data_IF_670787881369
#
_entry.id   IF_670787881369
#
_cell.length_a   1.000
_cell.length_b   1.000
_cell.length_c   1.000
_cell.angle_alpha   90.00
_cell.angle_beta   90.00
_cell.angle_gamma   90.00
#
_symmetry.space_group_name_H-M   'P 1'
#
loop_
_entity.id
_entity.type
_entity.pdbx_description
1 polymer ?
#
# COMPACT_ATOMS: atom_id res chain seq x y z
N UNK A 1 19.79 -2.44 1.07
CA UNK A 1 20.96 -1.41 1.21
C UNK A 1 19.76 -0.32 1.59
N UNK A 2 20.39 0.04 3.38
CA UNK A 2 19.12 0.71 4.21
C UNK A 2 19.18 2.36 3.19
N UNK A 3 18.05 2.60 3.00
CA UNK A 3 17.53 4.29 1.74
C UNK A 3 17.89 5.48 2.70
N UNK A 4 18.29 5.17 4.19
CA UNK A 4 18.43 6.19 5.01
C UNK A 4 19.56 6.36 5.93
N UNK A 5 20.66 5.57 5.39
CA UNK A 5 21.65 5.29 5.41
C UNK A 5 22.81 6.43 5.87
N UNK A 6 22.64 7.69 5.28
CA UNK A 6 23.21 9.25 4.96
C UNK A 6 22.95 9.47 6.28
N UNK A 7 21.72 8.96 7.16
CA UNK A 7 21.31 9.63 8.47
C UNK A 7 21.85 9.02 9.75
N UNK A 8 22.86 7.88 9.48
CA UNK A 8 23.66 7.16 10.73
C UNK A 8 22.89 6.75 11.24
N UNK A 9 23.34 6.93 12.80
CA UNK A 9 22.38 5.97 14.10
C UNK A 9 21.19 6.52 13.54
N UNK A 10 20.56 7.50 13.36
CA UNK A 10 19.06 7.37 13.32
C UNK A 10 18.39 7.02 11.59
N UNK A 11 18.98 6.34 11.08
CA UNK A 11 18.57 5.65 9.61
C UNK A 11 17.60 4.23 10.30
N UNK A 12 18.43 3.71 11.21
CA UNK A 12 17.72 2.38 11.76
C UNK A 12 16.43 2.77 13.07
N UNK A 13 16.10 4.39 12.98
CA UNK A 13 15.03 4.80 13.87
C UNK A 13 13.88 5.31 13.47
N UNK A 14 14.15 5.78 12.19
CA UNK A 14 12.91 6.70 11.39
C UNK A 14 11.56 5.66 10.65
N UNK A 15 12.38 4.70 10.34
CA UNK A 15 11.13 3.41 9.55
C UNK A 15 9.80 3.72 10.55
N UNK A 16 9.12 3.95 9.60
CA UNK A 16 7.21 3.88 10.35
C UNK A 16 7.01 2.87 11.30
N UNK A 17 7.37 1.66 10.74
CA UNK A 17 7.00 0.82 11.92
C UNK A 17 7.94 0.26 13.04
N UNK A 18 9.22 0.76 12.84
CA UNK A 18 9.93 1.43 14.33
C UNK A 18 8.92 2.87 14.92
N UNK A 19 9.36 3.87 14.62
CA UNK A 19 7.96 4.48 15.18
C UNK A 19 7.03 4.32 15.77
N UNK A 20 6.20 3.07 14.94
CA UNK A 20 4.95 2.61 15.22
C UNK A 20 5.01 2.04 16.92
N UNK A 21 6.07 1.05 16.67
CA UNK A 21 6.15 0.35 18.08
C UNK A 21 6.54 1.21 18.81
N UNK A 22 7.59 2.29 18.60
CA UNK A 22 7.94 2.65 20.19
C UNK A 22 6.96 3.69 20.36
N UNK A 23 5.62 3.76 19.74
CA UNK A 23 4.66 4.64 20.28
C UNK A 23 3.40 3.75 20.67
N UNK A 24 3.47 2.34 20.84
CA UNK A 24 2.30 1.52 21.16
C UNK A 24 3.07 1.09 22.85
N UNK A 25 1.74 1.39 23.15
CA UNK A 25 1.87 0.65 24.88
C UNK A 25 2.45 -0.33 24.92
N UNK A 26 2.69 -0.95 26.05
CA UNK A 26 3.10 -1.81 26.22
C UNK A 26 4.98 -2.67 25.29
N UNK A 27 5.45 -1.11 24.67
CA UNK A 27 6.49 -1.96 23.84
C UNK A 27 6.41 -3.42 22.89
N UNK A 28 5.61 -3.43 21.98
CA UNK A 28 5.89 -4.61 21.49
C UNK A 28 7.09 -5.05 20.71
N UNK A 29 7.53 -6.40 20.31
CA UNK A 29 8.25 -7.04 19.74
C UNK A 29 7.87 -6.13 18.29
N UNK A 30 8.84 -5.83 17.60
CA UNK A 30 8.82 -5.56 15.85
C UNK A 30 9.78 -6.89 15.69
N UNK A 31 9.20 -7.54 14.48
CA UNK A 31 9.59 -8.58 13.37
C UNK A 31 10.03 -8.24 12.37
N UNK A 32 10.58 -7.25 11.51
CA UNK A 32 10.87 -6.95 10.29
C UNK A 32 11.09 -8.09 9.32
N UNK A 33 10.36 -8.21 8.08
CA UNK A 33 11.08 -9.38 7.03
C UNK A 33 10.89 -8.56 5.78
N UNK A 34 10.69 -7.04 5.81
CA UNK A 34 10.77 -6.71 4.93
C UNK A 34 11.77 -6.39 3.96
N UNK A 35 11.82 -6.47 3.06
CA UNK A 35 13.22 -6.17 2.35
C UNK A 35 12.87 -5.01 0.82
N UNK A 36 13.86 -4.37 0.93
CA UNK A 36 13.67 -3.18 -0.11
C UNK A 36 13.85 -3.92 -1.20
N UNK A 37 12.91 -3.06 -2.36
CA UNK A 37 12.94 -4.28 -3.50
C UNK A 37 12.08 -5.28 -3.88
N UNK A 38 11.19 -5.47 -2.95
CA UNK A 38 10.19 -6.89 -2.78
C UNK A 38 9.43 -6.18 -3.64
N UNK A 39 8.86 -7.49 -4.38
CA UNK A 39 7.64 -7.85 -4.79
C UNK A 39 6.35 -8.36 -4.15
N UNK A 40 5.31 -8.84 -4.33
CA UNK A 40 4.68 -9.45 -3.89
C UNK A 40 5.11 -10.93 -4.37
N UNK A 41 5.32 -10.97 -5.53
CA UNK A 41 5.84 -12.83 -6.46
C UNK A 41 6.51 -11.83 -7.84
N UNK A 42 8.17 -12.37 -7.16
CA UNK A 42 9.01 -12.56 -8.48
C UNK A 42 9.00 -12.87 -9.34
N UNK A 43 7.80 -13.57 -9.62
CA UNK A 43 7.58 -14.61 -11.05
C UNK A 43 6.21 -13.44 -12.07
N UNK A 44 6.08 -12.95 -11.03
CA UNK A 44 5.04 -11.79 -11.87
C UNK A 44 5.41 -10.64 -12.53
N UNK A 45 6.49 -10.43 -12.45
CA UNK A 45 6.98 -9.22 -12.90
C UNK A 45 8.72 -9.65 -13.97
N UNK A 46 9.23 -9.29 -14.69
CA UNK A 46 10.41 -9.29 -15.53
C UNK A 46 11.90 -8.77 -15.07
N UNK A 47 11.47 -8.19 -13.60
CA UNK A 47 12.51 -7.34 -12.85
C UNK A 47 13.77 -8.77 -12.77
N UNK A 48 15.28 -8.20 -13.17
CA UNK A 48 16.10 -8.95 -12.87
C UNK A 48 16.85 -9.13 -11.41
N UNK A 49 16.51 -7.97 -10.89
CA UNK A 49 17.28 -7.50 -9.70
C UNK A 49 16.13 -8.27 -8.45
N UNK A 50 16.39 -9.93 -7.98
CA UNK A 50 15.12 -10.47 -7.09
C UNK A 50 15.71 -10.20 -5.75
N UNK A 51 15.08 -9.66 -4.93
CA UNK A 51 15.70 -9.63 -3.03
C UNK A 51 14.53 -10.71 -2.81
N UNK A 52 14.61 -11.39 -1.97
CA UNK A 52 12.99 -12.37 -0.83
C UNK A 52 11.89 -10.90 -1.30
N UNK A 53 10.79 -12.07 -2.11
CA UNK A 53 9.72 -11.32 -2.18
C UNK A 53 8.15 -12.02 -1.13
N UNK A 54 7.21 -11.58 -0.59
CA UNK A 54 6.31 -11.46 0.43
C UNK A 54 6.25 -12.92 0.63
N UNK A 55 5.87 -13.97 -0.64
CA UNK A 55 6.00 -15.12 -0.08
C UNK A 55 7.36 -16.04 0.84
N UNK A 56 8.45 -15.55 0.06
CA UNK A 56 10.00 -15.65 0.72
C UNK A 56 9.53 -15.61 1.61
N UNK A 57 9.40 -14.12 2.62
CA UNK A 57 9.33 -13.35 3.91
C UNK A 57 8.43 -13.95 4.61
N UNK A 58 7.15 -14.37 4.10
CA UNK A 58 6.03 -14.99 4.66
C UNK A 58 6.41 -16.62 5.28
N UNK A 59 7.15 -17.35 4.29
CA UNK A 59 7.97 -18.70 4.59
C UNK A 59 9.10 -18.51 6.07
N UNK A 60 9.66 -17.66 5.88
CA UNK A 60 10.71 -17.08 6.82
C UNK A 60 10.29 -17.22 7.47
N UNK A 61 9.01 -16.21 8.14
CA UNK A 61 8.16 -15.57 9.16
C UNK A 61 7.80 -17.27 10.03
N UNK A 62 6.79 -17.80 9.29
CA UNK A 62 6.50 -19.13 9.32
C UNK A 62 7.70 -20.26 9.93
N UNK A 63 8.97 -20.20 9.42
CA UNK A 63 9.99 -21.03 9.79
C UNK A 63 10.34 -20.59 11.60
N UNK A 64 10.70 -19.00 11.73
CA UNK A 64 10.60 -18.07 12.53
C UNK A 64 9.78 -18.45 13.79
N UNK A 65 8.59 -19.12 13.34
CA UNK A 65 7.45 -19.42 14.85
C UNK A 65 7.51 -20.83 14.81
N UNK A 66 8.01 -21.74 13.91
CA UNK A 66 8.16 -23.14 14.12
C UNK A 66 9.62 -23.50 15.06
N UNK A 67 10.29 -22.69 15.20
CA UNK A 67 11.79 -22.84 16.00
C UNK A 67 11.40 -21.87 16.87
N UNK A 68 11.13 -21.33 17.10
CA UNK A 68 10.47 -20.39 18.47
C UNK A 68 11.28 -18.82 18.63
N UNK A 69 11.94 -18.96 17.39
CA UNK A 69 12.98 -17.10 17.68
C UNK A 69 11.47 -16.36 17.36
N UNK A 70 10.44 -16.48 16.61
CA UNK A 70 9.20 -15.51 17.07
C UNK A 70 8.28 -16.47 18.16
N UNK A 71 7.89 -15.85 18.81
CA UNK A 71 6.55 -15.93 19.60
C UNK A 71 5.49 -15.80 19.35
N UNK A 72 4.32 -15.50 18.93
CA UNK A 72 2.87 -15.39 19.18
C UNK A 72 2.44 -15.09 20.62
N UNK A 73 2.11 -14.19 21.20
CA UNK A 73 1.62 -14.16 22.11
C UNK A 73 -0.17 -14.64 21.99
N UNK A 74 -0.81 -14.51 22.95
CA UNK A 74 -2.32 -15.38 22.68
C UNK A 74 -3.17 -14.51 22.45
N UNK A 75 -2.84 -12.90 22.50
CA UNK A 75 -4.03 -12.01 22.37
C UNK A 75 -3.74 -11.23 21.38
N UNK A 76 -2.68 -10.57 20.87
CA UNK A 76 -2.51 -9.74 20.28
C UNK A 76 -1.12 -9.14 19.32
N UNK A 77 -1.11 -9.84 18.40
CA UNK A 77 0.01 -10.01 17.45
C UNK A 77 -0.78 -9.35 16.06
N UNK A 78 0.01 -7.91 15.50
CA UNK A 78 -0.81 -7.33 14.13
C UNK A 78 0.37 -7.37 13.17
N UNK A 79 0.03 -7.83 12.27
CA UNK A 79 0.72 -8.25 11.08
C UNK A 79 0.36 -7.07 10.10
N UNK A 80 1.23 -6.24 9.47
CA UNK A 80 1.15 -5.84 8.48
C UNK A 80 1.83 -5.65 7.64
N UNK A 81 1.07 -5.60 6.20
CA UNK A 81 1.34 -5.63 4.84
C UNK A 81 1.48 -4.38 4.17
N UNK A 82 2.73 -4.05 3.50
CA UNK A 82 3.12 -2.89 3.01
C UNK A 82 3.94 -3.36 1.49
N UNK A 83 3.25 -3.57 0.40
CA UNK A 83 3.63 -4.18 -0.91
C UNK A 83 2.92 -3.77 -1.94
N UNK A 84 3.67 -3.38 -3.11
CA UNK A 84 2.62 -2.86 -4.50
C UNK A 84 3.72 -2.18 -5.62
N UNK A 85 4.81 -1.10 -4.52
CA UNK A 85 5.47 0.19 -4.88
C UNK A 85 6.47 -0.61 -6.31
N UNK A 86 7.45 -1.99 -5.95
CA UNK A 86 8.31 -2.07 -7.15
C UNK A 86 7.18 -3.07 -7.91
N UNK A 87 6.24 -3.81 -7.65
CA UNK A 87 5.94 -4.45 -8.87
C UNK A 87 4.88 -3.82 -9.55
N UNK A 88 4.26 -2.68 -9.07
CA UNK A 88 3.73 -1.68 -10.11
C UNK A 88 4.43 -0.55 -10.55
N UNK A 89 5.41 -0.01 -10.15
CA UNK A 89 6.98 0.89 -11.36
C UNK A 89 7.20 -0.50 -12.19
N UNK A 90 7.67 -1.87 -11.73
CA UNK A 90 7.67 -2.46 -12.63
C UNK A 90 6.89 -3.13 -14.04
N UNK A 91 5.35 -2.92 -13.59
CA UNK A 91 4.86 -3.26 -14.30
C UNK A 91 4.69 -2.12 -15.70
N UNK A 92 4.04 -0.73 -15.00
CA UNK A 92 4.52 0.35 -15.53
C UNK A 92 5.79 0.77 -16.30
N UNK A 93 6.71 0.49 -15.64
CA UNK A 93 7.88 0.78 -16.72
C UNK A 93 7.91 -0.57 -18.50
N UNK A 94 8.03 -1.63 -17.64
CA UNK A 94 7.42 -2.83 -18.85
C UNK A 94 6.18 -2.31 -19.82
N UNK A 95 4.87 -1.66 -19.27
CA UNK A 95 3.88 -1.83 -20.50
C UNK A 95 3.82 -0.39 -21.41
N UNK A 96 4.72 1.22 -20.34
CA UNK A 96 4.48 2.22 -20.92
C UNK A 96 6.01 2.84 -21.09
N UNK A 97 7.16 2.52 -20.52
CA UNK A 97 8.73 2.50 -21.27
C UNK A 97 8.65 2.18 -22.75
N UNK A 98 9.82 2.64 -23.67
CA UNK A 98 10.33 1.93 -24.70
C UNK A 98 10.41 0.29 -24.39
N UNK A 99 10.09 0.11 -25.80
CA UNK A 99 10.00 -1.41 -25.82
C UNK A 99 11.51 -2.04 -26.39
N UNK A 100 11.66 -3.20 -26.36
CA UNK A 100 12.85 -3.57 -26.67
C UNK A 100 13.06 -3.87 -28.44
N UNK A 101 12.02 -3.94 -28.87
CA UNK A 101 12.13 -3.29 -30.68
C UNK A 101 11.74 -2.03 -30.94
N UNK A 102 12.21 -1.15 -29.60
CA UNK A 102 12.40 -0.05 -30.58
C UNK A 102 10.78 0.81 -30.52
N UNK A 103 9.66 0.44 -30.36
CA UNK A 103 8.58 0.88 -30.35
C UNK A 103 8.17 1.28 -28.88
N UNK A 104 7.07 2.90 -29.28
CA UNK A 104 6.68 3.12 -27.98
C UNK A 104 5.94 2.49 -26.99
N UNK A 105 5.93 2.23 -25.56
CA UNK A 105 4.72 1.74 -24.74
C UNK A 105 3.71 2.85 -25.40
N UNK A 106 2.86 1.94 -24.29
CA UNK A 106 1.45 2.54 -23.75
C UNK A 106 1.46 3.90 -23.50
N UNK A 107 0.97 5.18 -23.94
CA UNK A 107 0.04 6.43 -23.60
C UNK A 107 -0.96 6.87 -23.64
N UNK A 108 -1.93 5.40 -23.55
CA UNK A 108 -3.10 5.46 -23.56
C UNK A 108 -3.53 4.17 -22.68
N UNK A 109 -5.33 4.68 -22.40
CA UNK A 109 -6.24 4.09 -21.22
C UNK A 109 -6.34 2.70 -22.40
N UNK A 110 -6.62 2.73 -23.59
CA UNK A 110 -6.99 2.16 -24.35
C UNK A 110 -6.03 0.98 -24.96
N UNK A 111 -4.47 1.21 -24.70
CA UNK A 111 -3.83 0.74 -25.24
C UNK A 111 -3.94 -0.58 -25.18
N UNK A 112 -3.06 -1.82 -26.10
CA UNK A 112 -3.22 -3.42 -25.46
C UNK A 112 -2.11 -3.69 -24.53
N UNK A 113 -0.88 -2.40 -24.56
CA UNK A 113 0.21 -2.96 -23.13
C UNK A 113 -0.59 -2.35 -21.78
N UNK A 114 -1.39 -1.17 -22.12
CA UNK A 114 -1.72 -0.82 -20.93
C UNK A 114 -3.21 -2.12 -20.39
N UNK A 115 -3.66 -2.26 -21.06
CA UNK A 115 -5.05 -3.50 -20.55
C UNK A 115 -4.21 -4.65 -19.87
N UNK A 116 -3.07 -4.93 -20.59
CA UNK A 116 -1.84 -5.99 -20.16
C UNK A 116 -1.42 -5.47 -18.73
N UNK A 117 -1.39 -4.52 -18.51
CA UNK A 117 -0.71 -3.39 -17.35
C UNK A 117 -1.68 -3.56 -15.81
N UNK A 118 -3.15 -3.34 -16.49
CA UNK A 118 -3.86 -4.19 -15.71
C UNK A 118 -4.41 -5.41 -15.29
N UNK A 119 -4.22 -5.68 -16.34
CA UNK A 119 -4.46 -7.43 -15.90
C UNK A 119 -3.46 -8.07 -15.25
N UNK A 120 -2.32 -7.59 -15.32
CA UNK A 120 -1.15 -7.99 -14.49
C UNK A 120 -1.08 -7.35 -12.92
N UNK A 121 -1.49 -6.46 -13.08
CA UNK A 121 -2.11 -5.57 -11.45
C UNK A 121 -3.14 -6.62 -10.52
N UNK A 122 -3.98 -7.06 -11.23
CA UNK A 122 -5.04 -7.61 -11.23
C UNK A 122 -4.58 -9.05 -10.70
N UNK A 123 -3.18 -9.54 -11.16
CA UNK A 123 -2.26 -10.72 -10.15
C UNK A 123 -1.54 -10.60 -9.37
N UNK A 124 -1.29 -9.48 -9.28
CA UNK A 124 -0.23 -8.87 -7.94
C UNK A 124 -1.55 -8.49 -6.73
N UNK A 125 -2.68 -8.21 -7.26
CA UNK A 125 -3.48 -8.42 -5.87
C UNK A 125 -4.40 -9.58 -5.36
N UNK A 126 -3.77 -10.92 -6.28
CA UNK A 126 -4.91 -11.65 -5.84
C UNK A 126 -3.57 -12.88 -5.41
N UNK A 127 -2.10 -12.26 -5.33
CA UNK A 127 -1.33 -12.71 -5.22
C UNK A 127 -1.32 -12.14 -3.78
N UNK A 128 -1.17 -10.85 -3.00
CA UNK A 128 -1.53 -10.55 -2.03
C UNK A 128 -2.69 -10.90 -0.81
N UNK A 129 -4.21 -11.04 -1.88
CA UNK A 129 -4.58 -12.04 -1.01
C UNK A 129 -4.52 -13.16 -0.68
N UNK A 130 -4.03 -14.23 -1.76
CA UNK A 130 -3.39 -15.90 -1.40
C UNK A 130 -2.52 -15.52 -0.02
N UNK A 131 -1.49 -15.16 0.01
CA UNK A 131 -1.24 -14.67 0.70
C UNK A 131 -1.09 -14.74 2.21
N UNK A 132 -1.98 -13.79 1.98
CA UNK A 132 -2.72 -13.31 3.33
C UNK A 132 -3.50 -14.44 4.16
N UNK A 133 -4.53 -14.92 3.30
CA UNK A 133 -5.30 -15.79 3.59
C UNK A 133 -4.87 -17.25 3.96
N UNK A 134 -3.50 -17.29 3.01
CA UNK A 134 -3.02 -18.66 3.32
C UNK A 134 -2.07 -18.46 4.92
N UNK A 135 -1.96 -17.72 5.27
CA UNK A 135 -1.28 -17.05 6.42
C UNK A 135 -2.15 -17.30 7.31
N UNK A 136 -2.87 -16.94 7.81
CA UNK A 136 -4.44 -16.78 8.70
C UNK A 136 -4.72 -18.11 8.44
N UNK A 137 -4.84 -19.11 7.42
CA UNK A 137 -5.45 -20.41 7.80
C UNK A 137 -4.30 -21.51 8.19
N UNK A 138 -2.62 -20.97 7.84
CA UNK A 138 -1.72 -22.23 8.68
C UNK A 138 -1.71 -21.26 10.12
N UNK A 139 -1.94 -20.26 10.72
CA UNK A 139 -1.93 -19.76 12.21
C UNK A 139 -3.07 -20.44 12.73
N UNK A 140 -4.17 -20.12 12.45
CA UNK A 140 -5.35 -21.05 12.50
C UNK A 140 -5.40 -22.80 13.27
N UNK A 141 -4.47 -22.98 11.91
CA UNK A 141 -4.32 -24.62 11.77
C UNK A 141 -3.39 -24.78 12.84
N UNK A 142 -2.64 -24.54 13.38
CA UNK A 142 -1.36 -24.31 14.50
C UNK A 142 -2.00 -23.88 15.62
N UNK A 143 -3.20 -23.01 16.08
CA UNK A 143 -3.96 -23.07 17.68
C UNK A 143 -3.65 -21.51 17.65
N UNK A 144 -2.85 -20.55 16.57
CA UNK A 144 -2.44 -19.23 16.88
C UNK A 144 -3.52 -18.28 17.09
N UNK A 145 -4.98 -18.43 16.99
CA UNK A 145 -5.96 -17.63 16.88
C UNK A 145 -5.82 -16.95 15.41
N UNK A 146 -7.06 -15.88 15.15
CA UNK A 146 -6.73 -14.92 14.26
C UNK A 146 -6.13 -14.08 14.66
N UNK A 147 -4.78 -13.45 13.89
CA UNK A 147 -4.19 -12.33 13.54
C UNK A 147 -4.39 -11.20 13.12
N UNK A 148 -4.72 -10.02 13.48
CA UNK A 148 -5.33 -9.16 13.06
C UNK A 148 -3.97 -8.94 11.67
N UNK A 149 -4.55 -8.02 10.58
CA UNK A 149 -3.91 -8.19 9.26
C UNK A 149 -4.07 -6.33 8.93
N UNK A 150 -3.31 -5.67 8.87
CA UNK A 150 -3.08 -4.43 8.39
C UNK A 150 -2.67 -4.26 6.70
N UNK A 151 -3.15 -4.06 5.77
CA UNK A 151 -2.64 -3.99 4.30
C UNK A 151 -2.42 -2.65 4.61
N UNK A 152 -1.24 -1.86 3.81
CA UNK A 152 -0.97 -0.02 3.91
C UNK A 152 -1.56 -0.08 2.59
N UNK A 153 -1.60 0.62 1.82
CA UNK A 153 -1.73 1.17 0.46
C UNK A 153 -0.64 0.98 -0.28
N UNK A 154 -0.54 1.18 -1.42
CA UNK A 154 0.66 1.75 -2.08
C UNK A 154 0.13 3.36 -2.76
N UNK A 155 1.27 4.27 -1.58
CA UNK A 155 1.10 5.65 -2.10
C UNK A 155 1.27 6.17 -3.54
N UNK A 156 1.08 7.76 -3.63
CA UNK A 156 1.05 7.82 -5.38
C UNK A 156 2.54 8.30 -5.26
N UNK A 157 3.39 7.16 -6.06
CA UNK A 157 4.59 7.88 -6.43
C UNK A 157 5.00 8.41 -7.86
N UNK A 158 3.56 8.62 -8.36
CA UNK A 158 3.83 9.41 -9.98
C UNK A 158 4.42 10.90 -9.48
N UNK A 159 4.26 11.79 -8.56
CA UNK A 159 4.97 12.18 -8.36
C UNK A 159 6.59 12.48 -7.78
N UNK A 160 7.09 11.28 -7.64
CA UNK A 160 8.54 11.04 -7.59
C UNK A 160 9.23 11.29 -8.54
N UNK A 161 10.96 11.59 -7.67
CA UNK A 161 11.82 12.25 -8.58
C UNK A 161 12.17 11.11 -9.61
N UNK A 162 11.95 9.48 -9.74
CA UNK A 162 12.45 8.85 -10.17
C UNK A 162 11.48 8.78 -11.29
N UNK A 163 9.95 8.66 -11.17
CA UNK A 163 8.94 8.72 -11.96
C UNK A 163 9.43 9.71 -13.28
N UNK A 164 9.20 10.80 -12.82
CA UNK A 164 9.41 12.23 -13.00
C UNK A 164 10.47 11.98 -14.22
N UNK A 165 12.01 11.46 -13.70
CA UNK A 165 12.83 11.05 -14.68
C UNK A 165 12.69 9.83 -15.68
N UNK A 166 12.33 9.07 -15.32
CA UNK A 166 11.50 8.15 -16.27
C UNK A 166 10.96 8.66 -17.81
N UNK A 167 10.29 9.36 -17.39
CA UNK A 167 8.73 10.34 -18.13
C UNK A 167 9.45 11.06 -18.89
N UNK A 168 10.50 12.02 -18.32
CA UNK A 168 11.27 12.76 -19.28
C UNK A 168 12.11 12.33 -20.13
N UNK A 169 12.54 11.30 -19.83
CA UNK A 169 13.92 10.44 -21.04
C UNK A 169 12.81 9.81 -22.01
N UNK A 170 11.71 9.35 -21.79
CA UNK A 170 10.50 8.36 -22.41
C UNK A 170 9.63 9.83 -23.40
N UNK A 171 9.44 10.45 -23.13
CA UNK A 171 8.77 11.49 -23.39
C UNK A 171 9.73 12.44 -24.72
N UNK A 172 10.70 12.41 -24.12
CA UNK A 172 11.94 13.07 -24.99
C UNK A 172 11.54 14.72 -24.77
N UNK A 173 11.08 15.21 -23.13
CA UNK A 173 11.19 16.32 -23.43
C UNK A 173 9.52 17.15 -24.10
N UNK A 174 8.52 15.89 -24.24
CA UNK A 174 6.91 16.10 -24.62
C UNK A 174 6.43 15.78 -23.28
N UNK A 175 6.33 17.64 -22.96
CA UNK A 175 4.98 17.67 -21.86
C UNK A 175 3.87 16.82 -21.50
N UNK A 176 3.35 16.91 -22.52
CA UNK A 176 1.48 16.10 -22.89
C UNK A 176 2.09 14.72 -22.31
N UNK A 177 2.92 13.88 -23.06
CA UNK A 177 3.30 12.77 -23.13
C UNK A 177 3.74 12.36 -21.87
N UNK A 178 4.87 13.47 -21.14
CA UNK A 178 4.81 12.59 -19.85
C UNK A 178 4.21 12.88 -19.15
N UNK A 179 3.17 13.70 -18.85
CA UNK A 179 1.76 14.06 -17.97
C UNK A 179 1.09 12.48 -18.71
N UNK A 180 0.62 12.21 -19.65
CA UNK A 180 -0.07 11.09 -20.25
C UNK A 180 0.62 9.89 -19.28
N UNK A 181 1.63 9.41 -19.15
CA UNK A 181 2.75 8.48 -18.59
C UNK A 181 2.45 8.38 -17.29
N UNK A 182 2.73 9.74 -16.45
CA UNK A 182 2.62 9.83 -15.18
C UNK A 182 1.31 8.94 -14.78
N UNK A 183 -0.02 10.05 -16.05
CA UNK A 183 -1.45 9.52 -15.52
C UNK A 183 -1.90 8.29 -15.15
N UNK A 184 -0.81 7.79 -16.50
CA UNK A 184 -1.25 5.67 -16.41
C UNK A 184 -0.43 5.14 -15.03
N UNK A 185 0.89 5.48 -14.63
CA UNK A 185 1.06 4.88 -13.21
C UNK A 185 -0.13 5.19 -12.30
N UNK A 186 -0.72 6.58 -12.58
CA UNK A 186 -1.90 6.64 -11.04
C UNK A 186 -2.66 6.03 -11.47
N UNK A 187 -3.41 5.49 -12.29
CA UNK A 187 -4.44 4.50 -13.02
C UNK A 187 -4.26 3.30 -12.44
N UNK A 188 -2.75 2.49 -12.47
CA UNK A 188 -2.43 1.60 -12.12
C UNK A 188 -2.58 1.39 -10.35
N UNK A 189 -1.86 2.55 -9.98
CA UNK A 189 -1.50 2.58 -8.30
C UNK A 189 -3.19 2.87 -8.03
N UNK A 190 -4.21 3.51 -8.14
CA UNK A 190 -5.79 3.25 -8.19
C UNK A 190 -6.43 2.16 -8.10
N UNK A 191 -5.74 1.41 -9.10
CA UNK A 191 -6.37 -0.16 -8.86
C UNK A 191 -6.32 -1.08 -8.37
N UNK A 192 -4.97 -0.98 -8.05
CA UNK A 192 -4.28 -1.72 -7.40
C UNK A 192 -5.27 -1.79 -6.08
N UNK A 193 -4.80 -0.58 -5.63
CA UNK A 193 -5.49 0.00 -3.94
C UNK A 193 -6.73 0.07 -3.51
N UNK A 194 -7.55 -0.23 -5.06
CA UNK A 194 -9.16 -0.46 -4.70
C UNK A 194 -8.98 -1.58 -5.04
N UNK A 195 -8.38 -2.46 -5.39
CA UNK A 195 -8.07 -4.37 -5.37
C UNK A 195 -8.05 -4.30 -3.52
N UNK A 196 -7.28 -4.09 -3.73
CA UNK A 196 -6.65 -4.58 -2.06
C UNK A 196 -7.85 -3.77 -0.91
N UNK A 197 -8.50 -2.96 -1.35
CA UNK A 197 -9.83 -2.66 -0.41
C UNK A 197 -10.78 -3.50 -0.50
N UNK A 198 -11.20 -4.34 -1.87
CA UNK A 198 -12.30 -4.63 -2.20
C UNK A 198 -11.93 -6.26 -1.35
N UNK A 199 -10.49 -6.77 -0.86
CA UNK A 199 -10.47 -7.62 -0.83
C UNK A 199 -10.18 -7.58 1.24
N UNK A 200 -10.08 -6.73 1.40
CA UNK A 200 -9.68 -6.74 2.77
C UNK A 200 -10.54 -5.26 3.68
N UNK A 201 -10.59 -5.59 4.95
CA UNK A 201 -11.13 -4.28 5.74
C UNK A 201 -10.27 -3.47 6.07
N UNK A 202 -9.84 -2.69 5.22
CA UNK A 202 -8.55 -1.77 5.51
C UNK A 202 -9.08 -0.91 6.12
N UNK A 203 -7.48 -0.10 7.12
CA UNK A 203 -7.01 1.10 7.58
C UNK A 203 -6.09 2.08 6.33
N UNK A 204 -7.18 2.67 5.46
CA UNK A 204 -6.61 3.79 4.64
C UNK A 204 -6.18 5.14 5.02
N UNK A 205 -4.51 4.49 4.71
CA UNK A 205 -3.17 5.58 5.40
C UNK A 205 -2.93 6.37 3.75
N UNK A 206 -4.16 7.28 3.38
CA UNK A 206 -4.04 7.97 2.33
C UNK A 206 -3.17 9.38 2.58
N UNK A 207 -1.76 9.42 3.26
CA UNK A 207 -1.04 10.02 3.72
C UNK A 207 -0.52 10.83 2.66
N UNK A 208 -0.67 10.60 0.86
CA UNK A 208 -0.37 11.30 -0.24
C UNK A 208 -1.12 12.08 -0.43
N UNK A 209 -2.42 12.21 -0.25
CA UNK A 209 -4.04 12.63 -0.99
C UNK A 209 -4.61 13.91 0.06
N UNK A 210 -4.79 13.69 1.53
CA UNK A 210 -4.44 14.78 2.57
C UNK A 210 -4.00 15.32 2.20
N UNK A 211 -4.91 16.91 1.65
CA UNK A 211 -4.00 17.77 1.95
C UNK A 211 -3.81 18.50 3.53
N UNK A 212 -3.00 17.20 3.94
CA UNK A 212 -2.23 17.70 5.50
C UNK A 212 -1.04 18.99 5.51
N UNK A 213 -1.32 20.16 5.46
CA UNK A 213 -0.21 21.08 6.01
C UNK A 213 0.79 20.66 6.69
N UNK A 214 1.56 19.92 6.56
CA UNK A 214 2.48 19.27 7.35
C UNK A 214 3.63 20.07 7.88
N UNK A 215 3.66 21.25 7.01
CA UNK A 215 5.22 22.09 6.71
C UNK A 215 5.71 21.56 5.93
N UNK A 216 5.18 20.80 5.12
CA UNK A 216 6.42 20.11 4.04
C UNK A 216 5.80 20.98 2.68
N UNK A 217 6.88 21.33 2.11
CA UNK A 217 7.14 22.70 1.01
C UNK A 217 7.77 22.04 0.31
N UNK A 218 8.84 21.31 -0.12
CA UNK A 218 8.86 20.84 -0.94
C UNK A 218 8.32 19.42 -1.50
N UNK A 219 7.46 19.23 -2.42
CA UNK A 219 6.57 18.01 -2.93
C UNK A 219 7.24 16.85 -4.14
N UNK A 220 8.24 17.62 -4.99
CA UNK A 220 8.48 17.05 -5.95
C UNK A 220 10.13 16.71 -5.98
N UNK A 221 10.75 17.40 -4.78
CA UNK A 221 12.39 17.61 -5.14
C UNK A 221 12.74 16.24 -4.10
N UNK A 222 13.86 15.89 -3.97
CA UNK A 222 14.64 15.33 -2.69
C UNK A 222 15.50 15.69 -2.32
N UNK A 223 15.65 15.23 -1.00
CA UNK A 223 16.36 15.59 0.18
C UNK A 223 17.79 15.34 0.19
N UNK A 224 18.23 14.27 -0.05
CA UNK A 224 19.42 13.25 -0.25
C UNK A 224 19.39 13.45 -1.89
N UNK A 225 20.90 13.97 -2.51
CA UNK A 225 21.50 14.05 -3.94
C UNK A 225 22.70 13.36 -3.64
N UNK A 226 22.89 12.22 -4.70
CA UNK A 226 24.33 11.43 -4.45
C UNK A 226 24.75 11.33 -2.51
N UNK A 227 25.70 12.10 -1.74
CA UNK A 227 26.13 12.10 -0.87
C UNK A 227 25.62 13.21 0.27
N UNK A 228 24.72 14.30 -0.83
CA UNK A 228 24.44 15.18 0.15
C UNK A 228 23.12 15.27 0.77
N UNK A 229 22.74 15.83 2.04
CA UNK A 229 21.83 16.00 2.73
C UNK A 229 21.52 16.99 2.69
N UNK A 230 19.98 17.52 2.07
CA UNK A 230 19.62 19.17 2.48
C UNK A 230 19.30 19.65 3.52
N UNK A 231 19.46 21.19 4.06
CA UNK A 231 19.64 21.54 5.22
C UNK A 231 18.36 21.45 6.39
N UNK A 232 17.29 21.49 5.74
CA UNK A 232 16.02 21.04 5.97
C UNK A 232 15.24 19.64 5.66
N UNK A 233 15.71 17.99 6.22
CA UNK A 233 15.05 17.32 5.65
C UNK A 233 13.65 17.18 6.25
N UNK A 234 12.89 17.53 7.08
CA UNK A 234 11.63 18.00 7.43
C UNK A 234 10.65 18.76 6.40
N UNK A 235 11.39 19.67 5.67
CA UNK A 235 10.51 20.27 4.63
C UNK A 235 10.35 19.50 3.15
N UNK A 236 10.79 18.09 3.10
CA UNK A 236 10.83 17.67 1.84
C UNK A 236 9.68 16.47 2.23
N UNK A 237 9.40 15.88 0.90
CA UNK A 237 8.31 15.01 0.64
C UNK A 237 9.38 13.67 0.59
N UNK A 238 10.17 13.48 -0.43
CA UNK A 238 11.23 12.61 -0.70
C UNK A 238 12.27 13.21 0.07
N UNK A 239 13.09 11.47 0.65
CA UNK A 239 14.01 11.46 1.24
C UNK A 239 15.13 11.65 0.19
N UNK A 240 15.04 10.87 -0.91
CA UNK A 240 15.80 10.25 -1.97
C UNK A 240 14.86 10.33 -2.99
N UNK A 241 14.87 9.76 -4.62
CA UNK A 241 14.51 9.75 -5.61
C UNK A 241 12.94 9.44 -5.41
N UNK A 242 12.19 8.00 -4.25
CA UNK A 242 11.62 7.33 -4.18
C UNK A 242 10.75 7.41 -3.24
N UNK A 243 12.25 7.44 -1.60
CA UNK A 243 11.87 7.09 -0.62
C UNK A 243 11.42 8.13 -0.07
N UNK A 244 9.89 8.05 1.42
CA UNK A 244 9.49 9.30 1.70
C UNK A 244 10.35 9.81 2.60
N UNK A 245 10.48 11.40 2.64
CA UNK A 245 11.45 11.75 4.30
C UNK A 245 10.91 11.45 5.71
N UNK A 246 11.96 11.56 5.99
CA UNK A 246 11.88 11.02 7.77
C UNK A 246 10.59 11.48 8.74
N UNK A 247 10.53 12.81 8.31
CA UNK A 247 9.23 13.29 8.73
C UNK A 247 7.72 12.62 7.86
N UNK A 248 7.71 12.35 7.00
CA UNK A 248 6.53 11.27 6.55
C UNK A 248 6.07 10.21 6.92
N UNK A 249 7.66 9.50 7.60
CA UNK A 249 7.52 8.19 8.31
C UNK A 249 6.87 8.08 9.55
N UNK A 250 7.37 9.59 10.21
CA UNK A 250 6.12 9.14 11.62
C UNK A 250 5.21 9.29 11.45
N UNK A 251 4.95 10.56 10.49
CA UNK A 251 3.68 10.69 10.51
C UNK A 251 2.37 9.60 9.71
N UNK A 252 3.13 8.87 9.30
CA UNK A 252 2.24 7.56 8.87
C UNK A 252 2.47 6.60 10.18
N UNK A 253 3.14 6.23 10.88
CA UNK A 253 2.87 5.70 12.35
C UNK A 253 2.00 6.48 13.42
N UNK A 254 1.60 8.03 13.08
CA UNK A 254 0.80 8.62 13.59
C UNK A 254 -0.69 8.26 13.23
N UNK A 255 -0.32 8.12 12.07
CA UNK A 255 -2.07 8.06 11.36
C UNK A 255 -2.04 7.08 11.68
N UNK A 256 -1.53 5.66 11.53
CA UNK A 256 -1.56 3.66 11.89
C UNK A 256 -2.32 4.23 13.44
N UNK A 257 -1.72 4.97 14.43
CA UNK A 257 -2.42 5.05 15.68
C UNK A 257 -3.80 5.40 15.92
N UNK A 258 -4.02 6.61 14.98
CA UNK A 258 -4.99 7.49 15.17
C UNK A 258 -6.38 6.52 14.45
N UNK A 259 -5.70 5.77 13.56
CA UNK A 259 -7.17 4.73 12.72
C UNK A 259 -7.32 3.74 13.78
N UNK A 260 -5.97 3.36 14.43
CA UNK A 260 -6.42 2.24 15.56
C UNK A 260 -7.44 2.51 16.99
N UNK A 261 -7.24 3.99 16.84
CA UNK A 261 -7.57 4.69 18.58
C UNK A 261 -9.21 4.44 17.93
N UNK A 262 -9.66 5.29 17.04
CA UNK A 262 -10.75 5.37 16.52
C UNK A 262 -11.29 4.04 16.47
N UNK A 263 -11.00 3.36 15.86
CA UNK A 263 -11.53 1.84 15.72
C UNK A 263 -11.48 1.06 16.89
N UNK A 264 -11.02 1.20 18.36
CA UNK A 264 -11.15 0.55 19.19
C UNK A 264 -12.25 1.55 19.94
N UNK A 265 -12.46 3.00 19.70
CA UNK A 265 -13.56 3.80 20.27
C UNK A 265 -14.54 3.60 19.41
N UNK A 266 -14.55 3.21 18.44
CA UNK A 266 -15.84 2.80 17.16
C UNK A 266 -16.56 1.33 18.46
N UNK A 267 -15.57 0.79 18.22
CA UNK A 267 -16.13 -0.67 18.84
C UNK A 267 -16.75 -0.88 20.22
N UNK A 268 -15.96 0.29 21.28
CA UNK A 268 -16.53 0.76 22.42
C UNK A 268 -18.14 0.67 22.57
N UNK A 269 -18.02 2.18 21.65
CA UNK A 269 -19.41 2.50 21.24
C UNK A 269 -20.30 1.99 20.73
N UNK A 270 -20.15 0.79 20.39
CA UNK A 270 -20.92 0.35 19.91
C UNK A 270 -21.21 -0.65 20.83
N UNK A 271 -20.56 -1.14 21.85
CA UNK A 271 -20.59 -2.25 22.88
C UNK A 271 -21.36 -1.69 24.07
N UNK A 272 -21.20 -0.41 24.39
CA UNK A 272 -22.16 0.71 25.55
C UNK A 272 -23.56 0.74 24.74
N UNK A 273 -23.81 1.11 23.53
CA UNK A 273 -24.97 1.11 23.00
C UNK A 273 -25.69 0.11 22.99
N UNK A 274 -25.04 -1.00 22.79
CA UNK A 274 -25.90 -2.64 23.01
C UNK A 274 -26.59 -2.76 24.51
N UNK A 275 -26.09 -2.10 25.63
CA UNK A 275 -26.03 -2.39 26.99
C UNK A 275 -27.21 -0.80 27.61
N UNK A 276 -27.69 -0.10 26.27
CA UNK A 276 -28.49 0.87 26.74
C UNK A 276 -29.84 0.45 26.21
N UNK A 277 -30.15 -0.77 25.32
CA UNK A 277 -31.33 -0.99 24.50
C UNK A 277 -32.52 -1.74 25.30
N UNK A 278 -32.05 -2.02 26.49
CA UNK A 278 -33.21 -2.96 27.43
C UNK A 278 -34.19 -1.76 27.46
N UNK A 279 -34.53 -0.73 27.42
CA UNK A 279 -35.11 0.26 28.56
C UNK A 279 -35.29 1.86 27.62
N UNK A 280 -35.40 2.50 26.81
CA UNK A 280 -35.83 3.44 26.04
C UNK A 280 -36.65 4.04 24.62
N UNK A 281 -37.45 4.03 25.06
CA UNK A 281 -38.83 4.94 24.40
C UNK A 281 -38.95 5.10 22.70
N UNK A 282 -39.88 5.20 22.06
CA UNK A 282 -39.80 5.14 20.26
C UNK A 282 -39.50 6.40 19.74
N UNK A 283 -39.25 7.40 20.70
CA UNK A 283 -39.12 8.94 20.26
C UNK A 283 -37.74 9.30 19.71
N UNK A 284 -36.84 8.83 20.40
CA UNK A 284 -35.40 9.22 20.53
C UNK A 284 -34.76 8.99 19.01
N UNK A 285 -35.43 7.71 17.82
CA UNK A 285 -35.47 7.04 16.91
C UNK A 285 -35.50 8.56 15.54
N UNK A 286 -35.65 9.80 16.07
CA UNK A 286 -36.00 10.77 14.62
C UNK A 286 -35.02 11.88 14.77
N UNK A 287 -33.75 11.67 15.59
CA UNK A 287 -33.03 12.51 16.09
C UNK A 287 -31.68 12.21 15.94
N UNK A 288 -30.88 11.08 15.40
CA UNK A 288 -29.60 10.43 14.67
C UNK A 288 -29.68 10.11 13.32
N UNK A 289 -31.11 10.54 12.54
CA UNK A 289 -30.86 11.04 11.44
C UNK A 289 -30.30 12.28 10.67
N UNK A 290 -29.96 13.09 11.32
CA UNK A 290 -29.89 14.13 11.07
C UNK A 290 -27.88 15.09 11.13
N UNK A 291 -26.61 13.39 11.61
CA UNK A 291 -25.62 14.03 11.76
C UNK A 291 -25.07 13.46 10.07
N UNK A 292 -25.23 14.42 9.17
CA UNK A 292 -24.27 14.75 8.14
C UNK A 292 -23.30 14.01 8.25
N UNK A 293 -22.77 12.55 7.85
CA UNK A 293 -21.13 12.21 7.59
C UNK A 293 -20.27 13.57 6.46
N UNK A 294 -19.44 13.88 6.38
CA UNK A 294 -18.91 14.29 5.31
C UNK A 294 -18.05 13.48 4.26
N UNK A 295 -19.20 12.57 3.80
CA UNK A 295 -18.79 11.66 2.52
C UNK A 295 -19.86 11.66 1.66
N UNK A 296 -20.11 12.79 0.90
CA UNK A 296 -21.31 13.37 -0.42
C UNK A 296 -20.19 14.20 -1.36
N UNK A 297 -19.23 14.10 -1.92
CA UNK A 297 -18.49 14.59 -2.91
C UNK A 297 -18.18 13.47 -3.88
N UNK A 298 -18.52 13.01 -5.43
CA UNK A 298 -18.16 12.47 -6.69
C UNK A 298 -19.25 10.74 -5.96
N UNK A 299 -20.42 11.13 -6.20
CA UNK A 299 -21.26 10.36 -6.84
C UNK A 299 -21.48 10.74 -7.89
N UNK A 300 -21.00 10.13 -9.32
CA UNK A 300 -21.80 10.88 -10.56
C UNK A 300 -20.56 9.84 -11.58
N UNK A 301 -20.10 8.87 -11.62
CA UNK A 301 -19.47 8.04 -12.54
C UNK A 301 -20.35 6.66 -13.28
N UNK A 302 -20.92 6.42 -13.71
CA UNK A 302 -22.17 5.17 -13.78
C UNK A 302 -21.13 4.63 -14.91
N UNK A 303 -20.38 3.09 -14.58
CA UNK A 303 -19.99 2.54 -15.26
C UNK A 303 -20.58 1.17 -15.79
N UNK A 304 -20.70 1.14 -17.17
CA UNK A 304 -21.62 0.48 -17.79
C UNK A 304 -21.56 -0.73 -17.41
N UNK A 305 -23.22 -1.20 -16.60
CA UNK A 305 -23.14 -2.88 -16.08
C UNK A 305 -23.38 -3.08 -17.85
N UNK A 306 -22.49 -3.86 -18.55
CA UNK A 306 -22.92 -5.38 -19.32
C UNK A 306 -21.06 -5.82 -19.64
N UNK A 307 -20.97 -7.10 -19.06
CA UNK A 307 -19.67 -8.29 -19.56
C UNK A 307 -20.22 -9.12 -18.96
N UNK A 308 -21.63 -9.79 -19.39
CA UNK A 308 -21.75 -11.53 -18.96
C UNK A 308 -20.59 -11.92 -20.33
N UNK A 309 -20.22 -12.62 -19.33
CA UNK A 309 -19.23 -13.79 -19.34
C UNK A 309 -19.65 -14.88 -19.30
N UNK A 310 -20.29 -15.79 -19.78
CA UNK A 310 -20.65 -17.45 -19.53
C UNK A 310 -19.70 -18.00 -19.55
N UNK A 311 -19.68 -19.19 -18.68
CA UNK A 311 -18.31 -19.70 -18.34
C UNK A 311 -18.54 -21.26 -20.16
N UNK A 312 -17.95 -21.23 -20.95
CA UNK A 312 -17.80 -22.03 -21.72
C UNK A 312 -16.66 -23.36 -21.31
N UNK A 313 -17.60 -24.17 -21.37
CA UNK A 313 -17.30 -25.67 -21.26
C UNK A 313 -15.64 -26.04 -22.48
N UNK A 314 -15.00 -26.38 -21.59
CA UNK A 314 -13.42 -26.89 -22.12
C UNK A 314 -13.90 -28.62 -23.06
N UNK A 315 -14.36 -28.38 -24.30
CA UNK A 315 -14.13 -29.61 -24.66
C UNK A 315 -12.67 -30.65 -25.25
N UNK A 316 -12.03 -31.50 -24.10
CA UNK A 316 -11.07 -32.65 -24.47
C UNK A 316 -11.85 -33.39 -26.13
N UNK A 317 -10.70 -33.56 -26.83
CA UNK A 317 -10.15 -34.12 -28.01
C UNK A 317 -9.41 -33.97 -28.21
N UNK A 318 -8.75 -35.38 -28.93
CA UNK A 318 -8.64 -36.52 -28.68
C UNK A 318 -7.07 -36.81 -27.99
#
# INVERSE_FOLDING_TARGET
IDPYQALGDLSNKIMWPIQLVNRLEGSPKLHDYAYNGAHANNGLTNFTDKVPDTRDQTKEFLNDLESGKVQLGRSESLIFWWIGINSLDAIWVETCGPQPDHRAGASDRNDALFLEAIRRTDRQINEVRDQVLGLSSTLSEKGKGELASIVVTTPHVSSAPMQKGYVNDWSKGNQKLAKDYLNLLDIIIEHYNDGLKRVFKELELDVGRRNLNYGIKDIEGRCLDGSNVCKDPDQFFYWDYIHLSPKLQILIAEEIINVQELSSQAKLNLLTNTEDESGQSSDQRKLISNQERPYSAFRDYQYPQDFGIEPHLVKQVP
#
